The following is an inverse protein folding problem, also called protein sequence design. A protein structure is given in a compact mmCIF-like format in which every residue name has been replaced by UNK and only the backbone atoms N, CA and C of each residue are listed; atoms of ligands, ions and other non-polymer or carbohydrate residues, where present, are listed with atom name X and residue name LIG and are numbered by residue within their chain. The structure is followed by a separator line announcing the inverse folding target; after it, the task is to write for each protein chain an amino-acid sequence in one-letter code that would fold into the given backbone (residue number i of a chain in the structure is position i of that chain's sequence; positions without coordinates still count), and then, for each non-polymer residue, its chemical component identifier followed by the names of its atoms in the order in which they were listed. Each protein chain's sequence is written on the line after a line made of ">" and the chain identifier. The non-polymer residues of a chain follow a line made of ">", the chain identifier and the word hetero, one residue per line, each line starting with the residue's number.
data_IF_099194275013
#
_entry.id   IF_099194275013
#
_cell.length_a   1.000
_cell.length_b   1.000
_cell.length_c   1.000
_cell.angle_alpha   90.00
_cell.angle_beta   90.00
_cell.angle_gamma   90.00
#
_symmetry.space_group_name_H-M   'P 1'
#
loop_
_entity.id
_entity.type
_entity.pdbx_description
1 polymer ?
#
# COMPACT_ATOMS: atom_id res chain seq x y z
N UNK A 1 -5.12 -15.76 -23.83
CA UNK A 1 -5.94 -14.51 -23.03
C UNK A 1 -4.89 -13.89 -22.34
N UNK A 2 -5.02 -12.69 -22.10
CA UNK A 2 -3.99 -11.94 -21.30
C UNK A 2 -4.67 -11.52 -20.05
N UNK A 3 -3.46 -11.30 -19.32
CA UNK A 3 -3.70 -11.32 -17.62
C UNK A 3 -4.52 -10.81 -17.21
N UNK A 4 -4.86 -9.47 -17.40
CA UNK A 4 -6.07 -8.74 -17.20
C UNK A 4 -7.73 -9.47 -17.15
N UNK A 5 -7.45 -10.12 -18.59
CA UNK A 5 -8.52 -10.78 -19.00
C UNK A 5 -9.20 -11.68 -17.86
N UNK A 6 -8.30 -12.49 -17.59
CA UNK A 6 -8.31 -13.41 -16.37
C UNK A 6 -9.15 -12.83 -15.10
N UNK A 7 -8.42 -11.95 -14.68
CA UNK A 7 -8.40 -11.22 -13.66
C UNK A 7 -10.03 -10.85 -13.45
N UNK A 8 -10.27 -9.72 -14.47
CA UNK A 8 -11.68 -9.51 -14.27
C UNK A 8 -12.48 -10.97 -14.67
N UNK A 9 -12.47 -11.51 -15.53
CA UNK A 9 -13.40 -13.14 -15.04
C UNK A 9 -13.72 -13.54 -13.75
N UNK A 10 -12.32 -13.69 -13.44
CA UNK A 10 -12.35 -14.19 -11.92
C UNK A 10 -12.75 -13.17 -10.83
N UNK A 11 -12.93 -11.91 -10.63
CA UNK A 11 -14.16 -10.62 -10.01
C UNK A 11 -15.25 -10.91 -10.47
N UNK A 12 -15.65 -10.98 -11.80
CA UNK A 12 -17.39 -11.11 -11.95
C UNK A 12 -17.79 -12.76 -11.62
N UNK A 13 -16.63 -13.49 -11.64
CA UNK A 13 -17.36 -14.58 -10.84
C UNK A 13 -17.37 -14.88 -9.25
N UNK A 14 -16.60 -14.14 -8.12
CA UNK A 14 -16.81 -13.96 -6.94
C UNK A 14 -17.97 -12.87 -6.87
N UNK A 15 -17.81 -11.73 -7.66
CA UNK A 15 -19.49 -11.08 -7.41
C UNK A 15 -20.47 -12.12 -7.48
N UNK A 16 -20.80 -12.72 -8.48
CA UNK A 16 -21.90 -13.75 -8.92
C UNK A 16 -21.73 -14.38 -7.31
N UNK A 17 -20.93 -15.10 -6.94
CA UNK A 17 -21.40 -15.92 -5.80
C UNK A 17 -21.55 -14.95 -4.43
N UNK A 18 -21.27 -13.53 -4.43
CA UNK A 18 -21.39 -12.90 -3.57
C UNK A 18 -23.13 -12.92 -3.53
N UNK A 19 -23.71 -12.84 -4.81
CA UNK A 19 -24.97 -12.16 -5.00
C UNK A 19 -25.66 -13.53 -4.52
N UNK A 20 -25.03 -14.69 -5.12
CA UNK A 20 -26.22 -16.04 -4.89
C UNK A 20 -26.05 -16.17 -2.97
N UNK A 21 -24.92 -15.65 -2.09
CA UNK A 21 -24.60 -15.84 -0.79
C UNK A 21 -25.47 -14.93 -0.33
N UNK A 22 -25.91 -13.81 -1.02
CA UNK A 22 -26.36 -12.79 -0.14
C UNK A 22 -28.06 -13.15 -0.77
N UNK A 23 -28.20 -13.54 -2.01
CA UNK A 23 -29.80 -14.05 -2.00
C UNK A 23 -29.96 -15.55 -1.16
N UNK A 24 -29.56 -16.46 -0.87
CA UNK A 24 -29.70 -17.49 0.12
C UNK A 24 -30.11 -16.77 1.61
N UNK A 25 -29.37 -16.02 2.04
CA UNK A 25 -29.15 -15.39 3.09
C UNK A 25 -30.64 -14.88 3.59
N UNK A 26 -31.00 -13.94 2.25
CA UNK A 26 -32.65 -13.31 2.03
C UNK A 26 -33.70 -13.95 2.10
N UNK A 27 -33.99 -15.37 1.28
CA UNK A 27 -34.41 -16.53 1.51
C UNK A 27 -34.72 -17.15 2.73
N UNK A 28 -33.52 -17.64 3.48
CA UNK A 28 -33.79 -17.96 4.87
C UNK A 28 -34.53 -16.90 5.76
N UNK A 29 -33.82 -15.64 5.64
CA UNK A 29 -34.41 -14.49 6.29
C UNK A 29 -36.22 -15.04 6.17
N UNK A 30 -36.83 -14.93 4.82
CA UNK A 30 -37.96 -14.27 4.17
C UNK A 30 -38.43 -15.67 4.76
N UNK A 31 -38.63 -17.08 4.75
CA UNK A 31 -38.77 -17.81 5.25
C UNK A 31 -38.89 -18.31 6.61
N UNK A 32 -38.36 -17.77 7.31
CA UNK A 32 -38.56 -17.75 8.94
C UNK A 32 -39.19 -16.51 9.44
N UNK A 33 -39.34 -15.46 8.78
CA UNK A 33 -40.14 -14.64 9.20
C UNK A 33 -41.85 -14.99 8.98
N UNK A 34 -42.02 -15.86 7.80
CA UNK A 34 -43.63 -16.33 7.36
C UNK A 34 -43.68 -17.54 8.77
N UNK A 35 -42.68 -18.18 9.50
CA UNK A 35 -42.79 -18.72 11.07
C UNK A 35 -42.96 -18.27 12.09
N UNK A 36 -42.55 -16.77 12.22
CA UNK A 36 -42.40 -15.82 13.18
C UNK A 36 -44.13 -15.40 13.63
N UNK A 37 -44.63 -15.32 12.16
CA UNK A 37 -45.84 -14.54 12.44
C UNK A 37 -47.26 -16.17 12.65
N UNK A 38 -46.68 -17.05 13.03
CA UNK A 38 -47.40 -17.71 13.75
C UNK A 38 -46.75 -17.98 14.76
N UNK A 39 -48.49 -18.20 15.62
CA UNK A 39 -48.61 -17.85 17.51
C UNK A 39 -47.19 -19.11 17.71
N UNK A 40 -46.88 -19.25 17.33
CA UNK A 40 -45.14 -20.61 18.37
C UNK A 40 -44.75 -19.49 19.64
N UNK A 41 -45.06 -19.58 20.63
CA UNK A 41 -44.62 -19.08 21.83
C UNK A 41 -43.93 -20.39 22.83
N UNK A 42 -42.61 -20.05 22.92
CA UNK A 42 -42.12 -20.29 23.85
C UNK A 42 -40.33 -20.30 23.83
N UNK A 43 -39.58 -21.00 24.78
CA UNK A 43 -37.96 -21.41 25.15
C UNK A 43 -37.67 -22.23 23.48
N UNK A 44 -38.35 -22.85 22.93
CA UNK A 44 -38.10 -23.42 21.56
C UNK A 44 -37.46 -21.97 20.39
N UNK A 45 -38.80 -21.67 19.65
CA UNK A 45 -38.74 -20.27 19.05
C UNK A 45 -37.70 -19.87 19.46
N UNK A 46 -36.94 -18.96 20.66
CA UNK A 46 -36.32 -18.02 20.62
C UNK A 46 -34.79 -19.05 20.37
N UNK A 47 -34.56 -20.24 20.94
CA UNK A 47 -33.49 -20.73 20.49
C UNK A 47 -33.19 -20.73 19.20
N UNK A 48 -34.07 -21.20 18.72
CA UNK A 48 -34.43 -21.53 17.04
C UNK A 48 -33.85 -19.87 16.28
N UNK A 49 -34.44 -18.97 16.52
CA UNK A 49 -34.54 -17.72 16.27
C UNK A 49 -32.81 -17.08 16.11
N UNK A 50 -32.57 -17.42 17.68
CA UNK A 50 -30.74 -17.20 17.59
C UNK A 50 -29.61 -18.04 16.81
N UNK A 51 -30.36 -19.11 16.92
CA UNK A 51 -29.87 -20.00 15.84
C UNK A 51 -29.52 -19.28 14.35
N UNK A 52 -30.66 -18.87 13.96
CA UNK A 52 -30.81 -18.43 12.40
C UNK A 52 -30.22 -17.22 12.56
N UNK A 53 -29.91 -16.29 13.55
CA UNK A 53 -28.95 -15.22 13.46
C UNK A 53 -27.87 -15.58 13.24
N UNK A 54 -27.06 -16.75 14.10
CA UNK A 54 -26.22 -16.84 13.93
C UNK A 54 -25.42 -17.64 12.36
N UNK A 55 -26.03 -18.51 11.75
CA UNK A 55 -26.38 -18.88 10.40
C UNK A 55 -26.22 -17.89 9.54
N UNK A 56 -27.38 -16.73 9.46
CA UNK A 56 -27.01 -15.79 9.00
C UNK A 56 -25.80 -14.46 8.61
N UNK A 57 -25.69 -14.63 10.03
CA UNK A 57 -23.66 -14.52 9.78
C UNK A 57 -23.29 -14.74 9.14
N UNK A 58 -23.15 -16.36 9.36
CA UNK A 58 -22.37 -17.38 8.33
C UNK A 58 -22.44 -16.94 7.31
N UNK A 59 -23.08 -16.79 6.69
CA UNK A 59 -23.27 -16.39 5.01
C UNK A 59 -23.38 -14.44 5.00
N UNK A 60 -23.05 -13.96 5.66
CA UNK A 60 -23.03 -12.49 5.60
C UNK A 60 -22.06 -12.54 5.14
N UNK A 61 -20.76 -12.93 6.32
CA UNK A 61 -19.36 -12.62 6.44
C UNK A 61 -18.74 -13.37 5.15
N UNK A 62 -18.68 -14.42 4.44
CA UNK A 62 -18.26 -14.97 3.28
C UNK A 62 -18.42 -14.02 1.70
N UNK A 63 -19.93 -13.72 1.79
CA UNK A 63 -20.80 -12.68 0.56
C UNK A 63 -19.58 -11.53 0.91
N UNK A 64 -19.37 -10.69 1.83
CA UNK A 64 -18.72 -9.86 2.12
C UNK A 64 -16.71 -9.80 1.79
N UNK A 65 -16.83 -11.18 1.86
CA UNK A 65 -15.06 -11.43 1.38
C UNK A 65 -15.11 -11.82 0.25
N UNK A 66 -16.36 -12.33 -0.52
CA UNK A 66 -15.97 -12.40 -1.88
C UNK A 66 -16.62 -10.60 -2.68
N UNK A 67 -17.08 -10.39 -2.43
CA UNK A 67 -17.10 -8.90 -2.87
C UNK A 67 -15.77 -8.13 -2.87
N UNK A 68 -15.37 -7.68 -1.30
CA UNK A 68 -13.47 -7.31 -1.30
C UNK A 68 -12.84 -8.16 -2.26
N UNK A 69 -12.59 -9.26 -2.40
CA UNK A 69 -12.00 -10.34 -3.18
C UNK A 69 -12.51 -9.55 -4.86
N UNK A 70 -13.71 -9.51 -5.58
CA UNK A 70 -13.95 -9.01 -6.74
C UNK A 70 -13.70 -7.65 -6.90
N UNK A 71 -13.70 -7.14 -5.53
CA UNK A 71 -12.70 -5.13 -5.82
C UNK A 71 -11.21 -5.10 -5.88
N UNK A 72 -11.26 -6.26 -5.27
CA UNK A 72 -9.54 -6.23 -5.29
C UNK A 72 -8.99 -6.97 -6.56
N UNK A 73 -9.36 -7.89 -7.04
CA UNK A 73 -9.29 -7.96 -8.59
C UNK A 73 -9.53 -7.48 -9.50
N UNK A 74 -10.54 -6.69 -9.67
CA UNK A 74 -10.73 -6.03 -10.67
C UNK A 74 -9.84 -4.58 -10.81
N UNK A 75 -9.22 -4.02 -9.29
CA UNK A 75 -8.42 -3.15 -9.20
C UNK A 75 -7.07 -3.61 -9.70
N UNK A 76 -6.25 -4.50 -9.64
CA UNK A 76 -5.06 -5.27 -10.21
C UNK A 76 -5.53 -5.56 -12.09
N UNK A 77 -6.65 -6.16 -12.42
CA UNK A 77 -7.10 -6.33 -13.56
C UNK A 77 -6.66 -4.53 -14.57
N UNK A 78 -7.41 -4.07 -13.70
CA UNK A 78 -7.36 -2.73 -14.55
C UNK A 78 -6.05 -1.86 -14.41
N UNK A 79 -4.73 -2.03 -13.47
CA UNK A 79 -3.65 -2.24 -13.39
C UNK A 79 -2.89 -2.97 -14.45
N UNK A 80 -3.50 -3.87 -14.43
CA UNK A 80 -2.56 -5.12 -15.54
C UNK A 80 -3.00 -4.64 -16.82
N UNK A 81 -3.74 -4.46 -17.58
CA UNK A 81 -4.47 -3.93 -18.51
C UNK A 81 -3.72 -2.78 -19.19
N UNK A 82 -3.48 -1.93 -18.09
CA UNK A 82 -2.75 -0.30 -18.45
C UNK A 82 -1.03 -1.10 -18.62
N UNK A 83 -0.79 -1.85 -17.65
CA UNK A 83 0.85 -2.10 -17.85
C UNK A 83 0.88 -3.38 -19.59
N UNK A 84 0.17 -4.06 -19.83
CA UNK A 84 -0.20 -4.78 -21.23
C UNK A 84 -0.16 -3.97 -22.32
N UNK A 85 -1.17 -2.58 -22.21
CA UNK A 85 -0.83 -1.45 -22.98
C UNK A 85 0.43 -0.98 -23.26
N UNK A 86 0.85 -0.30 -22.35
CA UNK A 86 2.42 0.25 -22.46
C UNK A 86 3.35 -0.59 -22.86
N UNK A 87 3.35 -2.12 -22.48
CA UNK A 87 4.16 -3.44 -23.16
C UNK A 87 4.16 -3.56 -24.36
N UNK A 88 3.03 -3.19 -25.24
CA UNK A 88 2.63 -3.48 -25.95
C UNK A 88 3.05 -2.81 -27.06
N UNK A 89 3.04 -1.26 -26.78
CA UNK A 89 3.10 0.07 -27.30
C UNK A 89 4.78 0.04 -27.30
N UNK A 90 5.44 -0.50 -26.41
CA UNK A 90 6.87 -0.40 -25.92
C UNK A 90 7.75 -1.43 -27.23
N UNK A 91 6.82 -2.46 -27.29
CA UNK A 91 7.35 -3.46 -28.49
C UNK A 91 7.58 -3.08 -29.72
N UNK A 92 5.88 -2.18 -30.28
CA UNK A 92 5.72 -2.16 -31.46
C UNK A 92 6.47 -0.88 -31.83
N UNK A 93 7.17 0.08 -30.70
CA UNK A 93 8.50 0.88 -30.86
C UNK A 93 9.52 0.40 -30.71
N UNK A 94 10.25 -0.65 -30.54
CA UNK A 94 11.07 -1.83 -30.09
C UNK A 94 11.11 -2.15 -31.76
N UNK A 95 10.40 -2.58 -32.51
CA UNK A 95 10.61 -3.37 -33.64
C UNK A 95 10.53 -2.08 -34.66
N UNK A 96 10.06 -0.85 -34.56
CA UNK A 96 10.31 0.14 -35.60
C UNK A 96 11.68 0.68 -35.22
N UNK A 97 12.15 0.57 -34.20
CA UNK A 97 13.54 1.37 -33.54
C UNK A 97 14.66 0.54 -34.34
N UNK A 98 14.22 -0.79 -34.22
CA UNK A 98 15.45 -2.26 -34.91
C UNK A 98 15.20 -1.72 -36.62
N UNK A 99 14.16 -1.65 -36.90
CA UNK A 99 14.06 -1.25 -38.72
C UNK A 99 15.30 0.00 -38.87
N UNK A 100 15.31 0.76 -37.89
CA UNK A 100 15.87 2.42 -37.90
C UNK A 100 17.22 2.03 -37.13
N UNK A 101 17.60 1.23 -36.64
CA UNK A 101 19.79 1.09 -36.08
C UNK A 101 19.27 1.79 -34.91
N UNK A 102 18.44 2.46 -34.40
CA UNK A 102 17.69 3.35 -33.49
C UNK A 102 17.90 2.80 -31.63
N UNK A 103 18.28 3.16 -30.25
CA UNK A 103 17.66 3.27 -28.84
C UNK A 103 17.82 1.49 -28.64
N UNK A 104 18.26 0.23 -28.92
CA UNK A 104 17.80 -0.75 -28.70
C UNK A 104 17.89 -1.17 -27.09
N UNK A 105 19.12 -1.17 -26.66
CA UNK A 105 19.55 -1.36 -25.45
C UNK A 105 18.62 -0.30 -24.52
N UNK A 106 18.11 0.91 -24.88
CA UNK A 106 17.09 1.44 -23.56
C UNK A 106 15.84 1.17 -23.43
N UNK A 107 15.32 0.15 -24.69
CA UNK A 107 14.01 0.31 -25.03
C UNK A 107 13.98 -1.23 -24.15
N UNK A 108 15.52 -2.17 -24.28
CA UNK A 108 15.09 -3.60 -23.70
C UNK A 108 15.05 -3.22 -22.51
N UNK A 109 15.67 -2.29 -21.57
CA UNK A 109 15.79 -1.63 -20.36
C UNK A 109 14.19 -1.71 -19.95
N UNK A 110 13.58 -0.81 -20.75
CA UNK A 110 12.16 -0.54 -20.64
C UNK A 110 11.01 -1.40 -19.83
N UNK A 111 11.73 -2.41 -21.20
CA UNK A 111 10.31 -3.91 -21.43
C UNK A 111 11.15 -4.28 -20.26
N UNK A 112 11.99 -4.91 -19.49
CA UNK A 112 12.57 -5.70 -18.39
C UNK A 112 11.93 -4.90 -17.29
N UNK A 113 11.88 -3.53 -17.47
CA UNK A 113 11.28 -3.20 -16.12
C UNK A 113 9.62 -3.38 -16.21
N UNK A 114 9.21 -3.43 -16.70
CA UNK A 114 7.27 -3.43 -16.99
C UNK A 114 7.35 -5.07 -16.70
N UNK A 115 8.04 -6.03 -17.25
CA UNK A 115 7.82 -7.07 -16.97
C UNK A 115 8.25 -7.41 -15.26
N UNK A 116 9.25 -6.97 -14.91
CA UNK A 116 9.19 -6.69 -13.56
C UNK A 116 8.13 -6.49 -12.88
N UNK A 117 7.83 -4.89 -13.17
CA UNK A 117 6.00 -4.67 -12.55
C UNK A 117 4.89 -5.17 -12.15
N UNK A 118 4.76 -6.41 -13.39
CA UNK A 118 4.08 -7.23 -13.85
C UNK A 118 4.02 -8.59 -12.88
N UNK A 119 5.38 -8.94 -12.67
CA UNK A 119 5.65 -9.89 -11.22
C UNK A 119 5.44 -9.43 -10.27
N UNK A 120 5.66 -8.13 -9.67
CA UNK A 120 5.19 -7.42 -8.64
C UNK A 120 3.75 -7.09 -8.38
N UNK A 121 2.87 -7.01 -9.05
CA UNK A 121 1.62 -6.85 -8.89
C UNK A 121 1.05 -8.13 -9.51
N UNK A 122 1.63 -9.69 -9.98
CA UNK A 122 0.97 -10.17 -9.33
C UNK A 122 1.31 -10.82 -8.19
N UNK A 123 2.26 -10.53 -7.01
CA UNK A 123 2.43 -11.14 -5.59
C UNK A 123 1.74 -10.04 -5.20
N UNK A 124 1.68 -8.81 -5.31
CA UNK A 124 0.63 -8.24 -4.30
C UNK A 124 -0.76 -8.38 -4.51
N UNK A 125 -1.14 -9.02 -5.68
CA UNK A 125 -2.74 -9.45 -5.93
C UNK A 125 -2.64 -10.63 -5.16
N UNK A 126 -2.00 -11.72 -5.02
CA UNK A 126 -1.45 -12.80 -4.38
C UNK A 126 -1.61 -12.56 -2.99
N UNK A 127 -0.98 -11.69 -2.27
CA UNK A 127 -1.16 -10.97 -0.80
C UNK A 127 -2.38 -10.58 -0.54
N UNK A 128 -2.60 -9.56 -1.35
CA UNK A 128 -4.31 -8.81 -0.95
C UNK A 128 -5.37 -10.02 -0.50
N UNK A 129 -5.32 -11.31 -1.46
CA UNK A 129 -6.15 -12.36 -1.52
C UNK A 129 -5.91 -13.14 -0.44
N UNK A 130 -4.99 -13.91 0.08
CA UNK A 130 -4.58 -14.04 1.40
C UNK A 130 -4.94 -13.26 2.70
N UNK A 131 -5.41 -11.67 2.27
CA UNK A 131 -5.49 -10.85 3.35
C UNK A 131 -6.97 -10.91 3.57
N UNK A 132 -7.97 -11.19 2.62
CA UNK A 132 -9.49 -11.27 2.71
C UNK A 132 -9.66 -13.02 2.69
N UNK A 133 -9.34 -13.90 2.35
CA UNK A 133 -9.45 -15.21 2.64
C UNK A 133 -8.93 -15.54 4.17
N UNK A 134 -8.18 -14.55 5.04
CA UNK A 134 -7.59 -15.21 6.13
C UNK A 134 -7.95 -13.79 7.19
N UNK A 135 -9.07 -13.08 7.68
CA UNK A 135 -9.72 -12.47 8.42
C UNK A 135 -8.90 -11.82 9.27
N UNK A 136 -7.78 -12.96 10.38
CA UNK A 136 -7.23 -12.05 11.18
C UNK A 136 -5.52 -11.94 10.76
N UNK A 137 -5.51 -12.16 9.48
CA UNK A 137 -3.85 -12.04 9.05
C UNK A 137 -4.17 -10.48 7.81
N UNK A 138 -3.25 -9.78 8.95
CA UNK A 138 -3.02 -8.56 8.68
C UNK A 138 -1.54 -8.89 7.97
N UNK A 139 -1.68 -8.44 6.45
CA UNK A 139 -0.31 -8.77 6.07
C UNK A 139 0.89 -7.92 6.43
N UNK A 140 1.95 -8.46 7.10
CA UNK A 140 2.74 -7.48 7.46
C UNK A 140 3.40 -6.46 6.17
N UNK A 141 3.20 -4.93 6.36
CA UNK A 141 4.10 -4.11 5.62
C UNK A 141 5.06 -4.37 5.25
N UNK A 142 5.49 -4.94 3.79
CA UNK A 142 6.96 -5.33 3.85
C UNK A 142 7.59 -4.51 3.56
N UNK A 143 8.57 -4.27 4.06
CA UNK A 143 9.69 -3.38 4.24
C UNK A 143 10.74 -2.46 3.64
N UNK A 144 10.64 -1.49 2.63
CA UNK A 144 11.35 -0.61 1.53
C UNK A 144 12.50 -1.72 1.65
N UNK A 145 13.59 -2.18 2.60
CA UNK A 145 14.89 -2.66 2.42
C UNK A 145 14.64 -3.94 2.09
N UNK A 146 13.28 -4.06 1.91
CA UNK A 146 13.36 -6.08 1.56
C UNK A 146 12.88 -5.61 0.52
N UNK A 147 12.89 -4.62 -0.31
CA UNK A 147 11.97 -4.87 -1.59
C UNK A 147 13.40 -3.93 -2.60
N UNK A 148 14.63 -4.76 -2.66
CA UNK A 148 15.66 -4.75 -3.28
C UNK A 148 15.88 -4.42 -5.00
N UNK A 149 14.75 -5.44 -5.58
CA UNK A 149 14.71 -5.97 -7.01
C UNK A 149 13.72 -4.81 -7.52
N UNK A 150 13.08 -4.03 -7.02
CA UNK A 150 11.51 -3.18 -7.65
C UNK A 150 12.55 -1.48 -7.27
N UNK A 151 11.70 -1.27 -8.77
CA UNK A 151 12.55 0.14 -8.80
C UNK A 151 10.85 1.12 -7.78
N UNK A 152 11.69 2.39 -7.73
CA UNK A 152 10.86 3.47 -6.50
C UNK A 152 9.41 3.44 -7.58
N UNK A 153 9.31 3.44 -8.58
CA UNK A 153 7.82 3.24 -9.39
C UNK A 153 7.10 2.16 -9.01
N UNK A 154 7.74 1.06 -9.12
CA UNK A 154 7.34 -0.07 -8.67
C UNK A 154 6.36 -0.39 -7.46
N UNK A 155 7.07 -0.14 -6.59
CA UNK A 155 6.94 0.09 -5.06
C UNK A 155 6.01 1.40 -4.87
N UNK A 156 6.05 2.24 -5.51
CA UNK A 156 4.98 3.38 -5.37
C UNK A 156 3.32 2.78 -5.64
N UNK A 157 3.40 1.88 -6.98
CA UNK A 157 1.99 1.44 -7.59
C UNK A 157 1.92 0.58 -6.66
N UNK A 158 2.66 -0.28 -6.11
CA UNK A 158 2.42 -1.57 -5.09
C UNK A 158 1.38 -1.04 -3.52
N UNK A 159 2.47 0.14 -3.37
CA UNK A 159 1.74 0.84 -1.91
C UNK A 159 0.23 1.24 -2.21
N UNK A 160 0.30 1.89 -3.40
CA UNK A 160 -1.20 2.81 -3.73
C UNK A 160 -1.90 1.99 -4.03
N UNK A 161 -2.11 0.18 -4.01
CA UNK A 161 -3.02 -0.78 -4.80
C UNK A 161 -3.96 -1.12 -2.95
N UNK A 162 -2.94 -1.03 -2.03
CA UNK A 162 -3.67 -1.26 -0.81
C UNK A 162 -3.54 -0.27 0.45
N UNK A 163 -3.09 1.05 -0.40
CA UNK A 163 -3.04 2.29 0.58
C UNK A 163 -4.18 2.92 1.14
N UNK A 164 -4.17 3.18 2.24
CA UNK A 164 -5.46 4.16 2.81
C UNK A 164 -5.64 5.52 1.91
N UNK A 165 -7.03 5.84 1.89
CA UNK A 165 -7.59 7.00 1.31
C UNK A 165 -7.11 7.67 1.73
N UNK A 166 -6.19 8.27 2.69
CA UNK A 166 -5.39 10.15 3.07
C UNK A 166 -3.87 9.37 2.29
N UNK A 167 -3.21 8.53 2.28
CA UNK A 167 -2.44 8.24 1.54
C UNK A 167 -2.24 8.25 -0.05
N UNK A 168 -3.10 7.12 -0.35
CA UNK A 168 -3.46 7.73 -2.28
C UNK A 168 -3.69 9.29 -2.70
N UNK A 169 -4.67 9.85 -1.73
CA UNK A 169 -4.66 11.54 -1.80
C UNK A 169 -3.45 12.16 -1.82
N UNK A 170 -3.02 12.12 -0.64
CA UNK A 170 -1.44 12.73 -0.50
C UNK A 170 -0.56 12.31 -1.71
N UNK A 171 -0.41 11.28 -2.62
CA UNK A 171 0.10 10.77 -3.95
C UNK A 171 -0.46 11.44 -5.06
N UNK A 172 -2.25 11.68 -4.94
CA UNK A 172 -2.66 12.17 -5.94
C UNK A 172 -2.09 13.56 -6.22
N UNK A 173 -2.33 14.38 -5.17
CA UNK A 173 -1.83 15.95 -4.97
C UNK A 173 -0.50 15.91 -5.18
N UNK A 174 0.43 15.47 -5.18
CA UNK A 174 1.98 15.32 -5.47
C UNK A 174 2.40 14.37 -6.25
N UNK A 175 2.34 15.03 -7.56
CA UNK A 175 2.80 13.97 -8.82
C UNK A 175 4.66 14.00 -8.60
N UNK A 176 5.61 14.31 -7.95
CA UNK A 176 6.78 14.19 -7.47
C UNK A 176 7.05 13.37 -5.88
N UNK A 177 5.97 13.03 -5.52
CA UNK A 177 5.80 11.85 -4.29
C UNK A 177 5.94 10.57 -4.56
N UNK A 178 6.89 9.53 -4.25
CA UNK A 178 6.25 8.14 -4.46
C UNK A 178 6.56 7.50 -2.94
N UNK A 179 5.32 6.74 -3.04
CA UNK A 179 4.70 6.15 -1.50
C UNK A 179 6.26 4.98 -1.33
N UNK A 180 6.56 4.72 -0.65
CA UNK A 180 7.59 3.69 -0.50
C UNK A 180 6.85 2.71 0.94
N UNK A 181 6.84 3.09 2.08
CA UNK A 181 6.13 2.23 2.78
C UNK A 181 4.69 2.82 3.06
N UNK A 182 3.81 1.78 4.30
CA UNK A 182 2.18 2.50 4.54
C UNK A 182 2.86 1.78 6.11
N UNK A 183 3.49 2.22 6.82
CA UNK A 183 3.61 1.59 7.97
C UNK A 183 2.41 2.07 8.78
N UNK A 184 1.46 0.92 9.66
CA UNK A 184 1.05 1.14 10.73
C UNK A 184 -0.12 2.39 10.62
N UNK A 185 -0.26 3.16 9.45
CA UNK A 185 -1.34 4.33 9.51
C UNK A 185 -0.50 5.57 9.28
N UNK A 186 0.87 5.12 9.18
CA UNK A 186 1.90 5.88 8.36
C UNK A 186 2.13 6.27 7.06
N UNK A 187 3.21 6.88 6.66
CA UNK A 187 3.64 7.15 5.37
C UNK A 187 5.05 7.24 5.51
N UNK A 188 5.68 6.73 4.57
CA UNK A 188 7.49 6.86 4.09
C UNK A 188 6.75 7.19 2.68
N UNK A 189 7.74 7.95 1.88
CA UNK A 189 7.54 8.84 0.87
C UNK A 189 8.95 9.56 0.06
N UNK A 190 9.07 9.13 -0.88
CA UNK A 190 10.55 10.07 -1.78
C UNK A 190 10.21 11.32 -2.11
N UNK A 191 10.49 11.81 -2.51
CA UNK A 191 10.31 13.31 -2.62
C UNK A 191 11.36 14.03 -3.54
N UNK A 192 10.87 14.17 -4.98
CA UNK A 192 11.83 13.73 -6.25
C UNK A 192 12.51 12.57 -6.68
N UNK A 193 13.51 13.03 -7.46
CA UNK A 193 13.98 11.76 -7.98
C UNK A 193 15.30 11.27 -7.60
N UNK A 194 14.57 9.87 -6.70
CA UNK A 194 15.02 9.68 -5.21
C UNK A 194 16.26 8.67 -6.45
N UNK A 195 16.36 8.23 -7.46
CA UNK A 195 16.85 6.66 -8.04
C UNK A 195 18.26 7.65 -8.93
N UNK A 196 17.94 8.79 -9.10
CA UNK A 196 19.27 9.72 -9.68
C UNK A 196 19.76 10.77 -8.66
N UNK A 197 19.42 10.64 -7.64
CA UNK A 197 20.01 11.73 -6.29
C UNK A 197 21.41 11.20 -6.21
N UNK A 198 22.28 12.16 -6.01
CA UNK A 198 23.67 12.12 -5.45
C UNK A 198 23.69 12.28 -3.52
N UNK A 199 22.57 12.82 -3.56
CA UNK A 199 22.09 12.96 -2.17
C UNK A 199 20.56 12.72 -1.43
N UNK A 200 20.58 11.87 -0.63
CA UNK A 200 19.06 11.91 -0.13
C UNK A 200 19.15 12.21 1.38
N UNK A 201 18.10 12.97 1.55
CA UNK A 201 17.74 13.39 2.90
C UNK A 201 16.68 13.03 3.44
N UNK A 202 16.38 12.05 4.81
CA UNK A 202 15.15 11.76 5.66
C UNK A 202 15.29 12.79 6.32
N UNK A 203 13.44 13.50 6.34
CA UNK A 203 13.00 14.13 7.11
C UNK A 203 12.06 13.45 8.13
N UNK A 204 12.55 13.49 9.02
CA UNK A 204 11.83 12.65 10.42
C UNK A 204 10.92 13.93 10.83
N UNK A 205 9.59 13.83 11.21
CA UNK A 205 8.33 14.59 11.45
C UNK A 205 7.93 14.28 13.10
N UNK A 206 7.82 15.32 12.96
CA UNK A 206 7.58 15.84 15.03
C UNK A 206 6.31 15.23 15.55
N UNK A 207 5.60 15.73 16.65
CA UNK A 207 4.53 15.38 17.35
C UNK A 207 3.20 15.91 15.49
N UNK A 208 2.38 14.65 16.18
CA UNK A 208 0.88 15.21 15.20
C UNK A 208 1.09 14.80 13.73
N UNK A 209 2.60 14.27 13.61
CA UNK A 209 2.61 13.80 12.11
C UNK A 209 2.00 12.52 11.86
N UNK A 210 1.25 12.05 12.94
CA UNK A 210 0.75 10.99 12.73
C UNK A 210 -1.06 11.14 12.11
N UNK A 211 -1.36 12.35 12.29
CA UNK A 211 -2.29 13.09 11.97
C UNK A 211 -1.87 13.64 10.01
N UNK A 212 -2.88 12.82 9.40
CA UNK A 212 -3.01 13.05 7.57
C UNK A 212 -3.39 14.58 7.00
N UNK A 213 -4.00 15.02 8.18
CA UNK A 213 -4.61 16.61 7.53
C UNK A 213 -2.93 17.05 7.55
N UNK A 214 -2.01 16.72 8.73
CA UNK A 214 -0.23 17.48 8.76
C UNK A 214 0.43 17.15 7.48
N UNK A 215 0.25 15.92 6.93
CA UNK A 215 1.28 15.36 5.85
C UNK A 215 1.55 16.28 4.48
N UNK A 216 0.47 16.77 4.14
CA UNK A 216 0.64 17.61 2.94
C UNK A 216 2.22 18.78 3.51
N UNK A 217 1.91 19.65 4.52
CA UNK A 217 2.99 20.50 5.26
C UNK A 217 4.40 19.53 5.50
N UNK A 218 4.14 18.45 5.57
CA UNK A 218 5.75 17.70 5.97
C UNK A 218 6.30 16.88 4.56
N UNK A 219 5.61 17.28 3.85
CA UNK A 219 6.12 17.45 2.29
C UNK A 219 6.36 18.13 1.40
N UNK A 220 6.43 19.10 2.04
CA UNK A 220 6.58 20.74 1.70
C UNK A 220 7.70 21.00 2.43
N UNK A 221 7.73 20.92 3.89
CA UNK A 221 8.93 21.31 4.80
C UNK A 221 10.39 19.78 4.09
N UNK A 222 9.70 18.44 3.29
CA UNK A 222 10.99 18.19 3.37
C UNK A 222 11.57 18.16 1.47
N UNK A 223 10.59 19.08 0.93
CA UNK A 223 10.97 19.99 -0.08
C UNK A 223 12.01 20.82 -0.04
N UNK A 224 11.39 21.51 1.00
CA UNK A 224 12.23 22.70 1.51
C UNK A 224 13.58 22.25 2.11
N UNK A 225 13.81 21.18 3.30
CA UNK A 225 15.14 20.90 3.29
C UNK A 225 15.95 20.46 2.09
N UNK A 226 15.10 19.36 1.24
CA UNK A 226 15.63 18.76 0.19
C UNK A 226 16.58 19.78 -0.92
N UNK A 227 15.66 21.08 -1.36
CA UNK A 227 16.40 21.57 -1.73
C UNK A 227 17.78 22.80 -1.09
N UNK A 228 17.67 22.95 0.18
CA UNK A 228 18.41 23.56 0.62
C UNK A 228 19.62 22.87 1.12
N UNK A 229 19.53 21.28 1.25
CA UNK A 229 20.67 20.41 0.69
C UNK A 229 21.73 20.57 -0.35
N UNK A 230 21.37 21.48 -1.40
CA UNK A 230 21.88 21.78 -2.48
C UNK A 230 21.28 20.97 -4.06
N UNK A 231 21.88 20.82 -5.30
CA UNK A 231 21.21 19.88 -6.37
C UNK A 231 21.71 19.19 -6.25
N UNK A 232 20.60 18.11 -6.96
CA UNK A 232 21.22 16.53 -6.61
C UNK A 232 20.41 15.89 -5.68
N UNK A 233 19.82 16.65 -4.50
CA UNK A 233 19.39 16.04 -3.62
C UNK A 233 17.84 15.82 -3.89
N UNK A 234 17.47 14.38 -3.61
CA UNK A 234 16.08 13.99 -2.83
C UNK A 234 15.96 13.82 -1.54
N UNK A 235 14.36 14.16 -1.49
CA UNK A 235 14.32 14.24 0.19
C UNK A 235 13.06 12.85 0.28
N UNK A 236 12.91 12.30 1.48
CA UNK A 236 12.40 11.26 2.14
C UNK A 236 11.72 12.33 2.88
N UNK A 237 10.32 12.03 2.99
CA UNK A 237 9.23 12.41 4.11
C UNK A 237 9.24 10.96 4.99
N UNK A 238 9.44 10.48 6.24
CA UNK A 238 9.33 9.83 6.97
C UNK A 238 8.52 9.54 8.00
N UNK A 239 7.36 9.49 7.91
CA UNK A 239 6.01 9.46 8.93
C UNK A 239 5.81 8.20 9.52
N UNK A 240 6.94 6.99 9.23
CA UNK A 240 6.94 5.30 10.00
C UNK A 240 6.59 5.26 11.12
N UNK A 241 6.20 6.26 11.77
CA UNK A 241 6.05 6.37 13.65
C UNK A 241 5.04 6.29 14.14
N UNK A 242 4.05 5.87 15.29
CA UNK A 242 3.49 6.68 15.89
C UNK A 242 3.69 8.05 16.63
N UNK A 243 3.26 8.74 15.91
CA UNK A 243 3.90 10.17 16.84
C UNK A 243 2.97 10.56 17.58
N UNK A 244 3.81 10.78 19.01
CA UNK A 244 2.23 11.40 20.31
C UNK A 244 1.73 12.64 19.31
N UNK A 245 0.52 12.62 19.98
CA UNK A 245 -0.48 13.66 20.21
C UNK A 245 -0.14 15.19 20.48
N UNK A 246 1.01 14.92 21.54
CA UNK A 246 1.27 16.14 22.45
C UNK A 246 2.54 16.15 22.41
N UNK A 247 3.05 16.95 22.79
CA UNK A 247 4.65 17.71 23.72
C UNK A 247 4.61 16.76 24.41
N UNK A 248 3.60 16.86 25.67
CA UNK A 248 3.48 15.98 26.99
C UNK A 248 3.65 14.55 26.80
N UNK A 249 2.88 13.97 25.90
CA UNK A 249 3.32 12.20 25.41
C UNK A 249 4.42 12.19 24.76
N UNK A 250 4.98 13.09 24.38
CA UNK A 250 6.43 13.06 23.74
C UNK A 250 7.56 13.11 24.99
N UNK A 251 7.53 12.88 25.74
CA UNK A 251 8.08 12.08 26.71
C UNK A 251 8.52 11.04 27.14
N UNK A 252 7.34 9.99 26.35
CA UNK A 252 7.04 8.93 26.47
C UNK A 252 8.42 7.80 25.69
N UNK A 253 9.49 7.47 26.54
CA UNK A 253 10.43 7.07 25.76
C UNK A 253 10.14 5.82 24.47
N UNK A 254 9.07 4.84 24.96
CA UNK A 254 9.13 3.82 24.02
C UNK A 254 8.49 3.95 22.50
N UNK A 255 7.60 5.49 21.72
CA UNK A 255 6.94 5.52 20.85
C UNK A 255 8.64 5.88 20.04
N UNK A 256 9.63 6.31 20.86
CA UNK A 256 10.95 6.99 20.22
C UNK A 256 11.60 6.06 19.88
N UNK A 257 11.67 4.88 20.86
CA UNK A 257 12.95 3.52 20.68
C UNK A 257 11.77 2.91 19.39
N UNK A 258 10.65 2.38 19.18
CA UNK A 258 10.14 1.88 18.08
C UNK A 258 10.23 2.76 16.93
N UNK A 259 10.48 3.45 16.83
CA UNK A 259 10.48 4.78 15.56
C UNK A 259 11.73 4.89 15.05
N UNK A 260 12.43 4.41 16.39
CA UNK A 260 14.10 4.96 15.68
C UNK A 260 14.84 3.15 15.44
N UNK A 261 14.14 2.32 15.75
CA UNK A 261 14.78 0.63 15.34
C UNK A 261 13.83 1.05 13.92
N UNK A 262 12.37 1.51 13.30
CA UNK A 262 12.16 1.12 11.95
C UNK A 262 12.73 2.44 11.13
N UNK A 263 13.37 3.55 11.50
CA UNK A 263 13.74 4.39 10.72
C UNK A 263 15.50 3.26 10.71
N UNK A 264 16.37 3.29 11.88
CA UNK A 264 17.59 2.39 11.54
C UNK A 264 17.29 1.28 10.35
N UNK A 265 16.23 0.44 10.22
CA UNK A 265 15.96 -0.47 9.40
C UNK A 265 16.07 0.50 8.18
N UNK A 266 14.76 1.06 7.64
CA UNK A 266 14.74 2.26 6.60
C UNK A 266 15.62 2.63 6.19
N UNK A 267 17.05 3.17 7.25
CA UNK A 267 18.11 3.86 6.26
C UNK A 267 19.08 3.33 6.14
N UNK A 268 18.83 1.79 6.36
CA UNK A 268 19.87 0.68 5.86
C UNK A 268 19.47 0.15 4.54
N UNK A 269 18.36 0.06 4.09
CA UNK A 269 18.10 0.11 2.93
C UNK A 269 17.97 1.50 2.24
N UNK A 270 17.99 2.08 2.61
CA UNK A 270 18.49 3.11 1.72
C UNK A 270 20.09 3.26 1.06
N UNK A 271 21.05 2.84 2.38
CA UNK A 271 22.40 2.66 1.87
C UNK A 271 22.54 1.64 1.35
N UNK A 272 22.14 0.45 1.26
CA UNK A 272 22.09 -0.86 0.41
C UNK A 272 21.62 -0.34 -1.10
N UNK A 273 20.62 0.38 -1.02
CA UNK A 273 19.97 0.57 -2.35
C UNK A 273 20.55 1.57 -3.00
N UNK A 274 21.30 2.82 -2.35
CA UNK A 274 21.89 3.50 -2.84
C UNK A 274 23.28 4.28 -2.49
N UNK A 275 24.46 3.27 -2.65
CA UNK A 275 25.68 3.09 -2.16
C UNK A 275 26.45 3.91 -2.20
N UNK A 276 26.05 4.96 -3.47
CA UNK A 276 26.85 6.60 -3.95
C UNK A 276 26.44 7.36 -3.45
N UNK A 277 24.86 7.45 -3.11
CA UNK A 277 24.45 8.71 -2.22
C UNK A 277 24.73 9.31 -0.89
N UNK A 278 25.14 10.37 -0.96
CA UNK A 278 25.01 10.57 0.72
C UNK A 278 23.69 10.78 1.26
N UNK A 279 23.92 10.07 2.52
CA UNK A 279 22.66 9.81 3.12
C UNK A 279 23.12 10.75 4.33
N UNK A 280 21.55 12.17 4.90
CA UNK A 280 21.28 12.41 5.80
C UNK A 280 20.44 12.31 6.31
N UNK A 281 19.78 12.56 7.83
CA UNK A 281 18.78 12.31 8.49
C UNK A 281 18.66 13.75 9.25
N UNK A 282 17.26 14.35 9.27
CA UNK A 282 16.97 15.70 9.65
C UNK A 282 15.83 15.37 10.42
N UNK A 283 15.98 15.76 11.66
CA UNK A 283 14.79 15.36 12.54
C UNK A 283 14.02 17.00 13.13
N UNK A 284 12.72 16.72 13.16
CA UNK A 284 12.23 17.65 13.20
C UNK A 284 11.36 17.69 15.14
N UNK A 285 11.95 18.59 15.56
CA UNK A 285 11.20 18.75 17.22
C UNK A 285 11.25 16.95 17.47
N UNK A 286 9.83 16.20 18.15
CA UNK A 286 10.15 14.67 18.57
C UNK A 286 11.12 14.22 17.64
N UNK A 287 11.03 14.36 16.24
CA UNK A 287 11.76 13.88 14.71
C UNK A 287 13.25 13.69 15.45
N UNK A 288 13.74 14.79 16.24
CA UNK A 288 14.83 14.56 16.26
C UNK A 288 15.49 13.54 17.85
N UNK A 289 14.29 13.31 18.28
CA UNK A 289 14.23 12.43 19.42
C UNK A 289 14.55 10.92 18.63
N UNK A 290 13.75 10.38 17.82
CA UNK A 290 13.67 9.29 17.03
C UNK A 290 14.77 8.87 16.12
N UNK A 291 15.62 10.59 15.52
CA UNK A 291 16.79 10.05 14.69
C UNK A 291 17.74 9.63 15.51
N UNK A 292 18.12 10.61 17.06
CA UNK A 292 18.98 10.10 17.44
C UNK A 292 19.23 8.35 18.33
N UNK A 293 17.97 7.89 18.28
CA UNK A 293 17.75 6.61 18.45
C UNK A 293 17.50 5.71 17.57
N UNK A 294 17.75 6.04 15.66
CA UNK A 294 18.29 5.48 14.76
C UNK A 294 19.47 5.69 14.50
N UNK A 295 20.69 6.54 14.56
CA UNK A 295 21.83 6.22 14.83
C UNK A 295 22.86 5.49 15.17
N UNK A 296 23.86 4.51 14.86
CA UNK A 296 24.40 3.79 15.20
C UNK A 296 25.31 4.49 16.28
N UNK A 297 25.27 3.29 17.83
CA UNK A 297 26.15 3.67 19.47
C UNK A 297 27.37 3.72 18.58
N UNK A 298 28.30 5.07 18.29
CA UNK A 298 29.58 5.18 18.01
C UNK A 298 30.58 4.60 19.39
#
# INVERSE_FOLDING_TARGET
>A
MRASETLFAAAADSRRESARMTEYALRLQGAWSEVQDTDFAGAGPVAALRRLEELSRWFGAPATALDHTADLLEAFATAQRRLEKVREALVALADFAQDAGLFRGELDGLLAAIDGLGVAMDFACARGLEAVCTPEYVPAAVPFADRGDFSVDAIHELELLSAPPAVARLAADNPDVRVLETPGGGVVAAVGDIESAEAITTFVAGVHSSDPGSWQGQVDSTRTVARAMGPGTAGVVWLGYRAPDSVARGIQKEPARAGGRDLARFQRGLAERYPTAQLTVVGHSHGTVVASRAAPAG
#
